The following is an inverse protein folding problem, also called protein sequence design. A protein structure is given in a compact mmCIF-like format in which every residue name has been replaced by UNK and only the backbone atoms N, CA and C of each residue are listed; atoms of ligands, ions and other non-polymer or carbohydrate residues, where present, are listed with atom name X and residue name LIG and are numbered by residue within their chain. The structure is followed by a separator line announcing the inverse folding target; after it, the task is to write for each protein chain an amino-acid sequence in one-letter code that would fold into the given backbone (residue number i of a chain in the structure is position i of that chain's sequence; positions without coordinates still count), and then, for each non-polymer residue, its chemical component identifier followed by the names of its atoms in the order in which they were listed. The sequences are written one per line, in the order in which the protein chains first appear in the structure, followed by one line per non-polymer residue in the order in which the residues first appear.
data_IF_934567838599
#
_entry.id   IF_934567838599
#
_cell.length_a   1.000
_cell.length_b   1.000
_cell.length_c   1.000
_cell.angle_alpha   90.00
_cell.angle_beta   90.00
_cell.angle_gamma   90.00
#
_symmetry.space_group_name_H-M   'P 1'
#
loop_
_entity.id
_entity.type
_entity.pdbx_description
1 polymer ?
#
# COMPACT_ATOMS: atom_id res chain seq x y z
N UNK A 1 8.07 -7.69 -13.27
CA UNK A 1 8.07 -6.48 -11.76
C UNK A 1 6.62 -7.11 -11.41
N UNK A 2 5.98 -6.81 -9.92
CA UNK A 2 4.99 -7.94 -9.62
C UNK A 2 4.14 -6.74 -9.44
N UNK A 3 2.64 -6.78 -10.33
CA UNK A 3 1.66 -6.09 -10.05
C UNK A 3 0.77 -6.10 -9.05
N UNK A 4 1.59 -6.38 -7.34
CA UNK A 4 1.04 -6.88 -6.39
C UNK A 4 0.92 -5.00 -5.44
N UNK A 5 1.39 -4.26 -6.09
CA UNK A 5 1.70 -2.76 -5.84
C UNK A 5 0.06 -2.01 -6.03
N UNK A 6 -0.41 -2.52 -7.41
CA UNK A 6 -1.62 -1.85 -8.24
C UNK A 6 -2.78 -2.55 -7.47
N UNK A 7 -2.79 -3.41 -7.00
CA UNK A 7 -4.17 -3.89 -6.27
C UNK A 7 -4.80 -3.61 -5.20
N UNK A 8 -3.74 -2.72 -4.73
CA UNK A 8 -3.93 -2.16 -3.06
C UNK A 8 -4.14 -0.66 -3.06
N UNK A 9 -3.65 -0.06 -4.25
CA UNK A 9 -4.06 1.31 -4.42
C UNK A 9 -5.96 1.07 -5.32
N UNK A 10 -5.91 0.44 -5.78
CA UNK A 10 -7.36 0.18 -6.60
C UNK A 10 -8.47 0.01 -5.47
N UNK A 11 -8.39 -1.12 -4.37
CA UNK A 11 -9.07 -1.48 -3.50
C UNK A 11 -9.68 -0.32 -2.48
N UNK A 12 -8.61 0.89 -2.18
CA UNK A 12 -8.74 1.61 -1.17
C UNK A 12 -9.87 2.94 -2.13
N UNK A 13 -9.54 3.01 -3.33
CA UNK A 13 -9.96 3.97 -4.33
C UNK A 13 -11.82 4.11 -4.58
N UNK A 14 -11.80 2.17 -4.34
CA UNK A 14 -13.70 2.21 -5.03
C UNK A 14 -14.35 2.41 -3.57
N UNK A 15 -13.29 2.86 -2.43
CA UNK A 15 -15.09 3.11 -1.22
C UNK A 15 -15.35 4.40 -1.20
N UNK A 16 -14.76 5.44 -1.69
CA UNK A 16 -15.06 6.54 -1.66
C UNK A 16 -15.70 7.28 -2.87
N UNK A 17 -16.09 7.03 -3.52
CA UNK A 17 -16.50 7.52 -4.80
C UNK A 17 -17.35 6.23 -5.81
N UNK A 18 -18.79 6.73 -5.69
CA UNK A 18 -20.10 6.22 -6.58
C UNK A 18 -19.84 6.78 -7.90
N UNK A 19 -19.69 5.62 -8.97
CA UNK A 19 -19.44 5.68 -10.24
C UNK A 19 -18.44 6.07 -10.92
N UNK A 20 -17.88 5.46 -11.26
CA UNK A 20 -17.17 5.03 -13.09
C UNK A 20 -15.80 5.63 -13.11
N UNK A 21 -14.87 5.22 -13.82
CA UNK A 21 -15.50 4.25 -15.14
C UNK A 21 -14.26 3.21 -14.54
N UNK A 22 -14.92 1.89 -15.09
CA UNK A 22 -13.94 0.38 -14.99
C UNK A 22 -12.91 0.49 -16.09
N UNK A 23 -11.73 0.46 -14.73
CA UNK A 23 -10.33 0.02 -15.92
C UNK A 23 -10.56 -1.44 -15.40
N UNK A 24 -11.18 -2.37 -16.46
CA UNK A 24 -11.30 -3.37 -16.65
C UNK A 24 -9.84 -4.00 -17.28
N UNK A 25 -9.15 -4.39 -15.90
CA UNK A 25 -7.93 -5.61 -15.90
C UNK A 25 -9.02 -6.52 -15.90
N UNK A 26 -9.02 -7.50 -16.66
CA UNK A 26 -9.71 -8.73 -17.01
C UNK A 26 -8.91 -9.24 -15.00
N UNK A 27 -9.95 -10.03 -14.18
CA UNK A 27 -9.62 -10.70 -13.35
C UNK A 27 -8.71 -11.72 -13.74
N UNK A 28 -7.47 -11.66 -13.52
CA UNK A 28 -5.86 -12.69 -13.71
C UNK A 28 -6.39 -13.95 -12.37
N UNK A 29 -7.15 -15.21 -13.16
CA UNK A 29 -7.21 -16.00 -11.27
C UNK A 29 -6.00 -16.45 -10.93
N UNK A 30 -6.77 -15.68 -9.69
CA UNK A 30 -5.59 -15.96 -8.62
C UNK A 30 -5.94 -17.58 -7.91
N UNK A 31 -4.67 -17.80 -7.72
CA UNK A 31 -4.25 -19.20 -7.50
C UNK A 31 -4.94 -19.07 -6.07
N UNK A 32 -5.40 -20.49 -5.25
CA UNK A 32 -5.55 -20.15 -3.51
C UNK A 32 -4.26 -19.79 -2.81
N UNK A 33 -3.21 -19.98 -3.28
CA UNK A 33 -1.75 -19.42 -3.33
C UNK A 33 -2.07 -17.34 -3.51
N UNK A 34 -2.34 -17.26 -3.96
CA UNK A 34 -2.28 -15.90 -3.80
C UNK A 34 -3.29 -15.23 -3.44
N UNK A 35 -4.59 -15.66 -3.00
CA UNK A 35 -5.73 -15.25 -2.48
C UNK A 35 -5.72 -15.40 -1.20
N UNK A 36 -4.46 -16.98 -0.47
CA UNK A 36 -3.95 -16.72 1.29
C UNK A 36 -3.29 -15.69 1.02
N UNK A 37 -2.34 -14.77 0.65
CA UNK A 37 -1.61 -13.79 0.24
C UNK A 37 -2.40 -12.06 0.47
N UNK A 38 -3.29 -12.38 -0.20
CA UNK A 38 -4.50 -10.87 -0.60
C UNK A 38 -4.73 -11.02 0.97
N UNK A 39 -5.47 -11.84 1.64
CA UNK A 39 -6.40 -11.85 2.95
C UNK A 39 -5.04 -11.31 3.76
N UNK A 40 -3.94 -12.27 3.83
CA UNK A 40 -3.03 -11.93 5.01
C UNK A 40 -2.60 -10.49 4.67
N UNK A 41 -2.23 -9.83 3.58
CA UNK A 41 -1.98 -8.28 2.99
C UNK A 41 -3.05 -7.49 3.71
N UNK A 42 -4.12 -8.05 3.46
CA UNK A 42 -5.52 -6.89 3.60
C UNK A 42 -5.96 -6.79 5.13
N UNK A 43 -5.10 -7.94 5.61
CA UNK A 43 -5.26 -7.88 7.25
C UNK A 43 -4.27 -7.27 8.18
N UNK A 44 -3.26 -7.28 7.81
CA UNK A 44 -1.92 -6.34 7.93
C UNK A 44 -2.54 -5.00 7.67
N UNK A 45 -2.87 -4.68 6.70
CA UNK A 45 -3.55 -3.60 5.71
C UNK A 45 -4.50 -2.75 6.93
N UNK A 46 -5.05 -3.74 7.29
CA UNK A 46 -6.50 -3.21 8.38
C UNK A 46 -5.57 -3.01 9.65
N UNK A 47 -4.80 -3.90 9.96
CA UNK A 47 -4.30 -3.37 11.72
C UNK A 47 -3.41 -1.97 11.21
N UNK A 48 -2.72 -1.83 10.36
CA UNK A 48 -2.13 -0.67 10.14
C UNK A 48 -2.98 0.70 10.03
N UNK A 49 -4.09 0.90 9.43
CA UNK A 49 -5.13 1.63 9.49
C UNK A 49 -5.54 1.88 10.92
N UNK A 50 -5.87 0.70 11.41
CA UNK A 50 -6.24 0.98 13.00
C UNK A 50 -5.70 1.80 13.83
N UNK A 51 -3.92 1.80 13.40
CA UNK A 51 -2.83 2.11 14.50
C UNK A 51 -3.23 4.26 13.61
N UNK A 52 -3.73 4.66 14.60
CA UNK A 52 -3.64 6.49 14.97
C UNK A 52 -2.78 6.79 14.99
N UNK A 53 -1.75 6.72 15.26
CA UNK A 53 -0.66 6.98 15.38
C UNK A 53 0.28 7.22 14.09
N UNK A 54 0.24 5.94 13.70
CA UNK A 54 1.27 5.77 12.20
C UNK A 54 -0.30 6.62 11.24
N UNK A 55 -1.59 6.52 11.64
CA UNK A 55 -2.03 7.45 10.75
C UNK A 55 -1.68 9.07 10.89
N UNK A 56 -1.65 9.68 12.15
CA UNK A 56 -1.02 10.65 11.96
C UNK A 56 -0.09 11.29 12.04
N UNK A 57 0.83 10.62 11.75
CA UNK A 57 2.74 10.33 11.42
C UNK A 57 2.50 10.69 9.60
N UNK A 58 1.54 9.67 9.29
CA UNK A 58 1.40 9.82 7.67
C UNK A 58 0.48 11.07 6.90
N UNK A 59 -0.49 11.32 7.85
CA UNK A 59 -1.25 12.92 8.01
C UNK A 59 -0.13 14.00 7.97
N UNK A 60 0.65 13.57 8.96
CA UNK A 60 1.77 15.11 9.25
C UNK A 60 2.86 15.25 7.92
N UNK A 61 3.19 14.00 7.03
CA UNK A 61 4.07 14.16 6.12
C UNK A 61 3.12 15.55 5.16
N UNK A 62 4.36 16.19 4.98
CA UNK A 62 4.07 17.65 3.94
C UNK A 62 4.43 17.20 2.72
N UNK A 63 3.30 17.55 1.51
CA UNK A 63 2.86 16.73 0.19
C UNK A 63 3.40 17.20 -0.75
N UNK A 64 4.64 18.62 -0.60
CA UNK A 64 5.51 19.00 -1.66
C UNK A 64 6.17 18.35 -2.85
N UNK A 65 6.61 17.13 -2.02
CA UNK A 65 7.07 16.18 -2.78
C UNK A 65 6.91 14.22 -2.49
N UNK A 66 5.79 14.40 -2.79
CA UNK A 66 5.45 12.85 -2.40
C UNK A 66 6.85 11.72 -2.66
N UNK A 67 6.86 11.88 -3.92
CA UNK A 67 8.47 11.16 -4.70
C UNK A 67 9.55 11.25 -3.58
N UNK A 68 10.19 12.03 -3.33
CA UNK A 68 11.21 12.57 -2.60
C UNK A 68 10.90 11.68 -0.91
N UNK A 69 10.27 11.88 -0.32
CA UNK A 69 9.35 11.50 0.96
C UNK A 69 9.46 9.94 0.68
N UNK A 70 8.73 9.21 -0.14
CA UNK A 70 9.12 8.26 -0.51
C UNK A 70 9.90 7.70 -1.12
N UNK A 71 10.92 8.08 -1.96
CA UNK A 71 12.35 7.41 -1.46
C UNK A 71 13.17 8.27 -0.06
N UNK A 72 12.85 8.60 0.65
CA UNK A 72 13.80 8.89 1.94
C UNK A 72 12.92 7.63 2.88
N UNK A 73 11.89 7.54 3.01
CA UNK A 73 11.62 6.45 3.87
C UNK A 73 11.95 5.09 3.07
N UNK A 74 12.04 4.47 2.00
CA UNK A 74 12.17 3.39 1.33
C UNK A 74 13.97 3.52 2.04
N UNK A 75 14.66 4.41 1.63
CA UNK A 75 16.11 4.14 1.48
C UNK A 75 16.79 3.90 3.35
N UNK A 76 15.61 4.73 4.50
CA UNK A 76 15.59 4.47 5.80
C UNK A 76 15.33 2.87 5.99
N UNK A 77 14.34 2.34 5.82
CA UNK A 77 13.87 1.29 6.22
C UNK A 77 14.43 0.06 6.05
N UNK A 78 15.14 0.02 4.91
CA UNK A 78 16.21 -0.67 4.40
C UNK A 78 17.53 0.11 4.84
N UNK A 79 17.87 0.55 5.74
CA UNK A 79 19.55 1.51 6.13
C UNK A 79 19.98 0.37 6.63
N UNK A 80 19.70 -0.42 7.48
CA UNK A 80 20.15 -1.66 8.14
C UNK A 80 20.48 -2.47 7.23
N UNK A 81 20.32 -2.63 6.19
CA UNK A 81 20.68 -3.86 5.51
C UNK A 81 19.89 -5.42 5.62
N UNK A 82 18.87 -5.08 6.79
CA UNK A 82 18.05 -6.17 7.04
C UNK A 82 16.68 -6.37 6.04
N UNK A 83 16.71 -6.86 5.28
CA UNK A 83 15.73 -7.39 4.14
C UNK A 83 14.81 -8.48 4.89
N UNK A 84 13.19 -7.72 4.83
CA UNK A 84 12.37 -8.76 5.46
C UNK A 84 11.03 -8.82 4.89
N UNK A 85 10.10 -9.54 4.40
CA UNK A 85 8.73 -9.22 4.25
C UNK A 85 8.24 -8.45 4.69
N UNK A 86 7.94 -8.42 6.14
CA UNK A 86 7.46 -7.31 6.87
C UNK A 86 7.27 -5.80 6.35
N UNK A 87 8.79 -5.36 6.03
CA UNK A 87 9.26 -4.40 5.74
C UNK A 87 8.79 -4.14 4.29
N UNK A 88 8.94 -4.81 3.37
CA UNK A 88 8.57 -4.97 2.07
C UNK A 88 6.87 -4.44 1.76
N UNK A 89 5.78 -5.30 3.04
CA UNK A 89 4.51 -4.99 2.86
C UNK A 89 4.61 -3.48 3.17
N UNK A 90 5.15 -2.83 4.64
CA UNK A 90 5.06 -1.67 5.03
C UNK A 90 5.42 -0.86 4.00
N UNK A 91 6.12 -0.74 2.79
CA UNK A 91 6.51 -0.09 1.97
C UNK A 91 5.50 0.42 1.02
N UNK A 92 4.77 -1.47 0.27
CA UNK A 92 3.59 -1.23 -0.21
C UNK A 92 2.43 -0.62 -0.06
N UNK A 93 2.52 -0.31 1.56
CA UNK A 93 1.10 0.50 2.13
C UNK A 93 1.46 1.74 2.01
N UNK A 94 2.65 2.11 2.34
CA UNK A 94 2.94 3.46 2.47
C UNK A 94 2.55 4.18 0.82
N UNK A 95 3.58 3.76 0.04
CA UNK A 95 3.26 3.99 -1.32
C UNK A 95 1.67 4.46 -1.71
N UNK A 96 0.99 3.37 -1.20
CA UNK A 96 -0.42 3.31 -0.93
C UNK A 96 -1.33 4.37 -0.77
N UNK A 97 -0.81 5.09 0.73
CA UNK A 97 -1.11 6.24 1.16
C UNK A 97 -0.71 6.95 1.02
N UNK A 98 0.40 7.43 0.46
CA UNK A 98 0.96 8.65 -0.22
C UNK A 98 0.46 8.74 -1.64
N UNK A 99 -0.40 7.61 -2.48
CA UNK A 99 -1.14 7.64 -3.53
C UNK A 99 -2.71 8.39 -3.74
N UNK A 100 -2.69 7.89 -2.36
CA UNK A 100 -4.29 8.18 -2.09
C UNK A 100 -4.51 9.37 -1.49
N UNK A 101 -3.96 10.06 -1.13
CA UNK A 101 -3.95 11.41 -0.40
C UNK A 101 -3.61 12.74 -1.59
#
# INVERSE_FOLDING_TARGET
MDGSGEHFIQDRAGRMRGEAPELALDPVPQDASTKKLSECLKRIGDELDSNMELQRMIAAVDTDSPREVFFRVAADMFSDGNFNWGRVVALFYFASKLVLK
#
